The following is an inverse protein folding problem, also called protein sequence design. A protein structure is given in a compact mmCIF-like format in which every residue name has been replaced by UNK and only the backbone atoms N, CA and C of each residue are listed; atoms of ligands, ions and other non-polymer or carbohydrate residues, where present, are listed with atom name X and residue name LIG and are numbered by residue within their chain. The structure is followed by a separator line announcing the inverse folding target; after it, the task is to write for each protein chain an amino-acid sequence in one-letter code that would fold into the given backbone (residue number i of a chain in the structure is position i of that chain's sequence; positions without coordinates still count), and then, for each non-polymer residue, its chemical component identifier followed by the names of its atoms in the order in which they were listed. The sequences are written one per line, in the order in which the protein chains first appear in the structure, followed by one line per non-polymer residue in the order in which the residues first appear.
data_IF_139213127484
#
_entry.id   IF_139213127484
#
_cell.length_a   1.000
_cell.length_b   1.000
_cell.length_c   1.000
_cell.angle_alpha   90.00
_cell.angle_beta   90.00
_cell.angle_gamma   90.00
#
_symmetry.space_group_name_H-M   'P 1'
#
loop_
_entity.id
_entity.type
_entity.pdbx_description
1 polymer ?
#
# COMPACT_ATOMS: atom_id res chain seq x y z
N UNK A 1 0.75 21.45 20.53
CA UNK A 1 0.07 22.65 21.29
C UNK A 1 1.17 23.37 20.88
N UNK A 2 0.50 24.70 20.59
CA UNK A 2 0.83 25.90 20.23
C UNK A 2 0.88 27.26 21.27
N UNK A 3 0.11 26.88 22.59
CA UNK A 3 -0.32 27.34 23.22
C UNK A 3 0.99 28.18 24.14
N UNK A 4 0.90 29.30 24.54
CA UNK A 4 1.89 29.80 25.34
C UNK A 4 2.53 28.89 26.84
N UNK A 5 1.42 28.71 27.36
CA UNK A 5 1.47 27.45 28.90
C UNK A 5 1.99 27.10 28.70
N UNK A 6 2.03 26.02 27.35
CA UNK A 6 2.91 24.51 27.13
C UNK A 6 4.12 25.21 26.56
N UNK A 7 4.11 25.58 25.22
CA UNK A 7 5.45 26.38 24.62
C UNK A 7 6.36 27.55 25.76
N UNK A 8 5.95 27.91 26.75
CA UNK A 8 7.20 28.61 27.45
C UNK A 8 5.81 30.21 27.50
N UNK A 9 6.70 30.92 28.96
CA UNK A 9 6.01 32.39 28.68
C UNK A 9 7.20 32.91 28.67
N UNK A 10 7.11 34.33 28.47
CA UNK A 10 8.18 35.55 28.72
C UNK A 10 7.94 35.71 30.30
N UNK A 11 9.19 36.48 30.80
CA UNK A 11 9.37 36.79 31.96
C UNK A 11 10.22 38.44 31.65
N UNK A 12 10.03 39.45 32.68
CA UNK A 12 10.74 40.47 32.26
C UNK A 12 10.74 41.05 33.89
N UNK A 13 12.16 42.21 34.00
CA UNK A 13 12.17 42.54 35.35
C UNK A 13 12.78 44.03 35.00
N UNK A 14 12.33 45.48 35.64
CA UNK A 14 12.62 46.12 35.46
C UNK A 14 13.04 46.67 36.60
N UNK A 15 14.54 47.61 36.71
CA UNK A 15 14.76 48.27 37.46
C UNK A 15 14.37 49.51 38.87
N UNK A 16 13.20 49.66 38.18
CA UNK A 16 12.40 50.78 38.47
C UNK A 16 10.98 50.38 39.20
N UNK A 17 10.51 49.41 38.25
CA UNK A 17 9.13 49.03 38.53
C UNK A 17 9.34 47.71 38.63
N UNK A 18 8.42 47.27 39.75
CA UNK A 18 7.91 45.76 40.32
C UNK A 18 7.29 45.47 39.41
N UNK A 19 6.16 45.58 38.83
CA UNK A 19 4.79 45.03 37.73
C UNK A 19 4.76 44.89 36.47
N UNK A 20 5.82 44.43 35.87
CA UNK A 20 5.90 44.88 33.97
C UNK A 20 4.74 44.35 33.62
N UNK A 21 4.22 44.76 32.58
CA UNK A 21 3.44 43.93 31.55
C UNK A 21 4.05 43.64 30.93
N UNK A 22 3.60 42.12 30.44
CA UNK A 22 3.68 41.32 29.06
C UNK A 22 2.46 41.00 27.89
N UNK A 23 3.12 41.56 26.96
CA UNK A 23 2.05 41.05 25.96
C UNK A 23 2.32 39.90 24.93
N UNK A 24 1.75 39.32 24.39
CA UNK A 24 2.18 38.35 23.00
C UNK A 24 1.49 38.70 21.83
N UNK A 25 1.95 38.76 20.65
CA UNK A 25 1.93 38.70 19.21
C UNK A 25 2.02 37.58 18.37
N UNK A 26 1.42 37.13 18.15
CA UNK A 26 1.86 35.64 16.90
C UNK A 26 1.61 35.66 15.23
N UNK A 27 2.52 36.03 14.35
CA UNK A 27 2.58 35.80 13.21
C UNK A 27 2.96 34.23 12.66
N UNK A 28 2.16 33.88 11.59
CA UNK A 28 1.93 32.43 11.63
C UNK A 28 2.80 32.34 9.67
N UNK A 29 4.10 32.06 9.58
CA UNK A 29 4.20 31.37 7.87
C UNK A 29 3.92 29.71 7.65
N UNK A 30 3.39 29.19 6.72
CA UNK A 30 3.76 27.94 6.24
C UNK A 30 4.90 27.60 6.50
N UNK A 31 5.20 25.78 6.49
CA UNK A 31 6.21 25.20 6.38
C UNK A 31 6.44 24.56 5.13
N UNK A 32 7.20 23.46 5.06
CA UNK A 32 7.61 22.90 4.13
C UNK A 32 6.52 21.55 3.47
N UNK A 33 5.17 21.83 4.12
CA UNK A 33 4.28 21.30 3.60
C UNK A 33 2.86 21.51 4.32
N UNK A 34 1.91 21.26 3.81
CA UNK A 34 0.65 21.85 4.21
C UNK A 34 0.26 21.92 5.91
N UNK A 35 0.22 20.96 6.60
CA UNK A 35 0.57 20.61 7.96
C UNK A 35 1.21 21.11 8.90
N UNK A 36 2.23 22.43 8.26
CA UNK A 36 3.54 22.49 9.07
C UNK A 36 3.38 23.69 8.91
N UNK A 37 3.87 24.22 10.18
CA UNK A 37 4.09 25.80 9.95
C UNK A 37 5.25 26.62 10.96
N UNK A 38 5.76 27.54 10.71
CA UNK A 38 6.67 28.47 11.39
C UNK A 38 5.67 29.29 11.94
N UNK A 39 5.58 29.66 13.56
CA UNK A 39 5.08 30.76 14.76
C UNK A 39 5.84 31.51 15.27
N UNK A 40 6.05 32.71 14.53
CA UNK A 40 7.04 33.78 15.40
C UNK A 40 6.35 34.09 16.38
N UNK A 41 5.97 34.43 17.66
CA UNK A 41 5.92 34.74 19.01
C UNK A 41 6.39 36.26 19.54
N UNK A 42 6.33 37.37 19.31
CA UNK A 42 7.05 38.40 19.96
C UNK A 42 6.45 38.68 21.19
N UNK A 43 7.23 38.66 22.27
CA UNK A 43 6.76 38.87 23.46
C UNK A 43 7.10 40.17 23.47
N UNK A 44 6.57 41.70 24.01
CA UNK A 44 6.48 42.79 24.52
C UNK A 44 6.67 43.01 25.96
N UNK A 45 7.66 43.35 26.80
CA UNK A 45 7.24 43.80 28.13
C UNK A 45 7.26 45.44 27.82
N UNK A 46 6.84 46.39 28.98
CA UNK A 46 6.40 47.47 28.91
C UNK A 46 6.17 47.78 30.78
N UNK A 47 6.99 48.99 30.97
CA UNK A 47 7.25 49.16 32.22
C UNK A 47 6.13 50.39 32.47
N UNK A 48 5.60 50.91 33.78
CA UNK A 48 4.07 51.94 34.04
C UNK A 48 4.60 53.32 33.20
N UNK A 49 6.16 53.93 33.26
CA UNK A 49 6.67 54.83 31.96
C UNK A 49 6.63 54.78 30.53
N UNK A 50 6.18 53.20 30.13
CA UNK A 50 5.62 53.52 28.55
C UNK A 50 7.58 53.00 27.47
N UNK A 51 8.11 52.51 28.80
CA UNK A 51 9.64 52.29 27.86
C UNK A 51 9.14 50.43 27.77
N UNK A 52 9.79 49.74 26.32
CA UNK A 52 9.43 48.79 26.21
C UNK A 52 10.32 48.06 25.55
N UNK A 53 10.98 46.49 25.63
CA UNK A 53 11.56 45.97 25.08
C UNK A 53 10.48 44.28 24.39
N UNK A 54 11.22 44.20 23.26
CA UNK A 54 10.78 42.59 23.09
C UNK A 54 11.28 41.78 22.22
N UNK A 55 11.47 40.29 22.59
CA UNK A 55 11.98 39.04 22.14
C UNK A 55 11.30 38.26 21.38
N UNK A 56 11.62 37.86 20.19
CA UNK A 56 11.12 36.65 19.57
C UNK A 56 10.83 35.08 20.27
N UNK A 57 10.28 34.76 20.07
CA UNK A 57 9.91 32.93 20.01
C UNK A 57 9.61 32.18 18.80
N UNK A 58 10.10 31.20 18.43
CA UNK A 58 10.50 30.69 16.88
C UNK A 58 9.51 29.65 17.87
N UNK A 59 8.38 29.04 17.08
CA UNK A 59 7.12 27.87 17.16
C UNK A 59 7.19 26.65 16.26
N UNK A 60 8.47 26.04 16.12
CA UNK A 60 7.82 25.22 14.89
C UNK A 60 6.74 23.58 15.02
N UNK A 61 6.15 23.66 13.80
CA UNK A 61 4.94 22.84 13.68
C UNK A 61 5.43 21.86 12.86
N UNK A 62 5.78 20.53 13.24
CA UNK A 62 6.39 19.69 12.27
C UNK A 62 5.39 18.75 12.23
N UNK A 63 5.94 17.50 10.99
CA UNK A 63 4.47 16.66 11.03
C UNK A 63 5.41 15.56 10.71
N UNK A 64 6.66 14.68 11.43
CA UNK A 64 7.25 13.94 11.48
C UNK A 64 7.27 11.88 11.70
N UNK A 65 5.67 12.06 11.41
CA UNK A 65 5.17 10.98 12.03
C UNK A 65 5.06 10.56 10.43
N UNK A 66 5.14 8.83 10.42
CA UNK A 66 4.57 8.17 9.15
C UNK A 66 2.99 7.33 8.76
N UNK A 67 2.34 7.88 8.34
CA UNK A 67 1.03 7.15 8.02
C UNK A 67 1.09 5.56 8.59
N UNK A 68 -0.23 5.42 9.37
CA UNK A 68 -0.23 3.67 9.48
C UNK A 68 -1.39 3.20 8.59
N UNK A 69 -0.66 2.57 7.55
CA UNK A 69 -0.94 1.83 6.57
C UNK A 69 -1.52 -0.07 6.85
N UNK A 70 -2.98 -0.42 6.56
CA UNK A 70 -3.53 -1.52 6.96
C UNK A 70 -3.77 -2.24 5.62
N UNK A 71 -2.41 -3.52 5.25
CA UNK A 71 -2.87 -4.13 3.73
C UNK A 71 -3.90 -4.84 4.04
N UNK A 72 -4.93 -5.45 2.75
CA UNK A 72 -5.77 -6.26 2.63
C UNK A 72 -4.65 -7.42 2.87
N UNK A 73 -5.90 -8.72 3.33
CA UNK A 73 -5.44 -10.30 3.63
C UNK A 73 -4.62 -10.90 2.29
N UNK A 74 -3.68 -11.76 2.53
CA UNK A 74 -3.35 -12.81 1.90
C UNK A 74 -4.45 -13.03 1.02
N UNK A 75 -4.64 -13.65 -0.34
CA UNK A 75 -5.52 -13.98 -1.16
C UNK A 75 -4.81 -15.17 -2.27
N UNK A 76 -5.68 -16.32 -2.27
CA UNK A 76 -5.13 -17.47 -3.37
C UNK A 76 -6.65 -17.42 -4.54
N UNK A 77 -5.86 -17.08 -5.93
CA UNK A 77 -7.11 -17.10 -6.88
C UNK A 77 -6.57 -17.85 -7.77
N UNK A 78 -7.49 -18.14 -8.53
CA UNK A 78 -7.06 -18.71 -9.58
C UNK A 78 -6.57 -18.32 -11.08
N UNK A 79 -5.98 -18.80 -11.88
CA UNK A 79 -5.14 -18.60 -13.02
C UNK A 79 -6.43 -17.77 -14.05
N UNK A 80 -7.18 -17.97 -14.06
CA UNK A 80 -7.81 -17.00 -14.96
C UNK A 80 -8.84 -15.53 -14.43
N UNK A 81 -8.57 -16.09 -12.90
CA UNK A 81 -8.85 -15.15 -12.06
C UNK A 81 -8.57 -13.11 -12.19
N UNK A 82 -9.06 -12.12 -11.90
CA UNK A 82 -8.89 -10.90 -12.29
C UNK A 82 -7.82 -11.19 -10.98
N UNK A 83 -6.12 -10.37 -10.93
CA UNK A 83 -5.75 -10.14 -9.90
C UNK A 83 -5.27 -8.96 -9.58
N UNK A 84 -6.02 -7.84 -10.27
CA UNK A 84 -6.13 -6.32 -9.78
C UNK A 84 -6.37 -6.66 -8.46
N UNK A 85 -6.09 -5.05 -7.38
CA UNK A 85 -6.43 -4.83 -6.21
C UNK A 85 -7.91 -4.36 -6.19
N UNK A 86 -9.14 -4.10 -7.54
CA UNK A 86 -10.19 -4.06 -7.02
C UNK A 86 -10.60 -5.28 -6.77
N UNK A 87 -10.42 -6.51 -7.16
CA UNK A 87 -10.63 -8.27 -6.74
C UNK A 87 -9.86 -8.67 -5.59
N UNK A 88 -8.48 -8.15 -5.47
CA UNK A 88 -8.31 -9.10 -4.22
C UNK A 88 -8.05 -7.81 -3.28
N UNK A 89 -8.31 -6.93 -3.27
CA UNK A 89 -8.53 -6.11 -2.24
C UNK A 89 -7.34 -4.44 -1.83
N UNK A 90 -7.58 -3.70 -1.55
CA UNK A 90 -6.93 -2.31 -1.41
C UNK A 90 -6.84 -2.11 0.28
N UNK A 91 -5.21 -1.35 0.26
CA UNK A 91 -4.98 -1.06 1.33
C UNK A 91 -5.85 0.23 2.07
N UNK A 92 -5.60 0.23 3.15
CA UNK A 92 -6.07 2.11 3.99
C UNK A 92 -4.83 2.68 4.69
N UNK A 93 -4.99 3.71 4.99
CA UNK A 93 -3.86 4.00 5.62
C UNK A 93 -4.67 5.55 6.53
N UNK A 94 -4.00 5.55 7.45
CA UNK A 94 -4.29 6.68 8.14
C UNK A 94 -3.29 7.43 8.87
N UNK A 95 -3.49 8.87 9.00
CA UNK A 95 -2.14 9.81 9.43
C UNK A 95 -3.00 10.64 10.66
N UNK A 96 -1.60 11.22 11.53
CA UNK A 96 -2.47 12.39 12.66
C UNK A 96 -2.61 13.67 12.20
N UNK A 97 -1.69 13.86 11.26
CA UNK A 97 -1.52 15.16 10.54
C UNK A 97 -2.20 15.68 9.65
N UNK A 98 -2.56 14.51 8.75
CA UNK A 98 -2.95 14.10 6.89
C UNK A 98 -4.10 13.58 7.30
N UNK A 99 -5.05 14.15 6.81
CA UNK A 99 -6.13 13.23 6.20
C UNK A 99 -6.40 12.83 5.14
N UNK A 100 -5.75 13.19 3.96
CA UNK A 100 -5.42 12.85 2.35
C UNK A 100 -4.03 12.33 2.10
N UNK A 101 -4.30 11.01 2.72
CA UNK A 101 -2.71 10.00 2.59
C UNK A 101 -3.35 9.27 1.18
N UNK A 102 -2.11 9.30 0.50
CA UNK A 102 -2.01 9.08 -0.70
C UNK A 102 -1.22 7.61 -0.82
N UNK A 103 -2.30 6.62 -1.56
CA UNK A 103 -1.98 4.97 -1.15
C UNK A 103 -1.61 4.88 -2.94
N UNK A 104 -0.48 4.06 -2.68
CA UNK A 104 0.23 3.42 -4.28
C UNK A 104 0.18 1.87 -3.91
N UNK A 105 0.40 1.04 -5.28
CA UNK A 105 0.92 0.12 -5.25
C UNK A 105 1.81 -0.69 -5.98
N UNK A 106 2.70 -1.30 -6.02
CA UNK A 106 3.43 -2.05 -7.22
C UNK A 106 3.44 -3.57 -7.01
N UNK A 107 3.83 -4.63 -7.93
CA UNK A 107 3.34 -5.63 -7.99
C UNK A 107 5.42 -6.34 -8.22
N UNK A 108 5.50 -7.37 -7.74
CA UNK A 108 6.92 -8.04 -7.47
C UNK A 108 5.90 -9.51 -7.96
N UNK A 109 6.48 -10.55 -9.13
CA UNK A 109 6.03 -11.51 -9.79
C UNK A 109 7.10 -12.76 -9.69
N UNK A 110 6.36 -13.32 -8.82
CA UNK A 110 7.75 -14.78 -8.80
C UNK A 110 7.00 -15.84 -9.55
N UNK A 111 7.72 -17.24 -10.00
CA UNK A 111 7.08 -18.34 -10.86
C UNK A 111 6.62 -19.16 -9.39
N UNK A 112 5.29 -20.01 -10.10
CA UNK A 112 5.15 -20.41 -8.59
C UNK A 112 5.41 -22.51 -9.08
N UNK A 113 4.81 -23.21 -8.54
CA UNK A 113 5.19 -24.94 -9.15
C UNK A 113 5.01 -25.15 -10.63
N UNK A 114 4.69 -24.54 -11.17
CA UNK A 114 3.65 -24.89 -12.52
C UNK A 114 4.00 -23.63 -13.29
N UNK A 115 3.82 -23.46 -14.44
CA UNK A 115 4.03 -22.77 -15.63
C UNK A 115 3.15 -21.54 -15.27
N UNK A 116 1.63 -22.20 -15.32
CA UNK A 116 0.39 -21.10 -14.73
C UNK A 116 0.45 -20.68 -13.64
N UNK A 117 1.18 -20.98 -12.47
CA UNK A 117 1.25 -20.41 -11.26
C UNK A 117 2.16 -19.15 -10.97
N UNK A 118 2.03 -18.47 -10.04
CA UNK A 118 2.79 -17.10 -9.74
C UNK A 118 2.38 -16.74 -8.25
N UNK A 119 3.25 -16.18 -7.86
CA UNK A 119 2.99 -15.47 -6.34
C UNK A 119 3.38 -13.89 -6.24
N UNK A 120 2.51 -13.24 -6.69
CA UNK A 120 2.29 -11.72 -6.63
C UNK A 120 2.38 -11.13 -5.48
N UNK A 121 4.08 -10.25 -4.99
CA UNK A 121 4.19 -9.53 -3.96
C UNK A 121 3.82 -7.84 -4.40
N UNK A 122 2.52 -7.89 -3.85
CA UNK A 122 1.91 -6.67 -3.91
C UNK A 122 2.19 -5.98 -2.72
N UNK A 123 3.24 -4.56 -2.94
CA UNK A 123 3.42 -3.66 -2.28
C UNK A 123 2.57 -2.28 -2.00
N UNK A 124 2.38 -2.00 -1.00
CA UNK A 124 1.19 -1.11 -0.74
C UNK A 124 2.58 0.01 -0.03
N UNK A 125 2.31 1.39 -0.78
CA UNK A 125 3.07 2.24 0.13
C UNK A 125 2.06 3.68 0.60
N UNK A 126 2.18 3.80 1.71
CA UNK A 126 1.39 5.12 2.12
C UNK A 126 2.45 6.19 2.27
N UNK A 127 1.73 7.63 1.70
CA UNK A 127 2.54 8.76 1.56
C UNK A 127 1.45 9.85 1.79
N UNK A 128 2.45 10.51 3.39
CA UNK A 128 1.86 11.90 3.49
C UNK A 128 2.22 13.05 2.75
N UNK A 129 1.21 14.02 2.81
CA UNK A 129 1.79 15.71 2.41
C UNK A 129 3.21 16.12 2.64
N UNK A 130 3.88 15.33 3.84
CA UNK A 130 5.04 15.74 4.38
C UNK A 130 6.01 15.11 3.68
N UNK A 131 5.85 14.17 2.95
CA UNK A 131 6.39 12.72 2.36
C UNK A 131 6.76 11.93 3.36
N UNK A 132 6.52 11.91 4.47
CA UNK A 132 6.58 10.89 5.48
C UNK A 132 5.81 9.48 4.91
N UNK A 133 6.60 8.38 5.02
CA UNK A 133 5.94 7.15 4.11
C UNK A 133 5.88 5.94 4.91
N UNK A 134 5.24 5.03 4.87
CA UNK A 134 5.15 3.44 5.20
C UNK A 134 4.60 2.85 4.36
N UNK A 135 5.22 1.36 3.84
CA UNK A 135 4.83 0.49 3.18
C UNK A 135 4.43 -1.14 4.02
N UNK A 136 3.15 -1.88 3.13
CA UNK A 136 3.59 -3.19 3.76
C UNK A 136 2.81 -3.90 2.31
N UNK A 137 3.12 -5.35 2.94
CA UNK A 137 2.79 -6.28 1.37
C UNK A 137 1.05 -7.34 1.80
N UNK A 138 1.20 -7.34 0.51
CA UNK A 138 -0.17 -8.27 0.46
C UNK A 138 0.38 -9.62 -0.55
N UNK A 139 0.50 -11.04 -0.22
CA UNK A 139 0.50 -11.82 -1.04
C UNK A 139 -0.45 -12.31 -2.22
N UNK A 140 -0.19 -12.34 -3.13
CA UNK A 140 -1.72 -13.07 -4.44
C UNK A 140 -0.53 -14.22 -4.86
N UNK A 141 -1.38 -15.79 -4.30
CA UNK A 141 -0.81 -16.68 -4.88
C UNK A 141 -2.12 -17.11 -5.76
N UNK A 142 -1.40 -17.48 -7.58
CA UNK A 142 -2.22 -17.70 -8.46
C UNK A 142 -1.82 -18.90 -8.31
N UNK A 143 -2.85 -19.82 -8.61
CA UNK A 143 -2.73 -21.49 -8.70
C UNK A 143 -3.70 -21.76 -9.70
N UNK A 144 -3.29 -22.93 -10.54
CA UNK A 144 -4.22 -24.15 -11.17
C UNK A 144 -4.61 -25.38 -10.11
N UNK A 145 -5.84 -25.39 -9.87
CA UNK A 145 -6.26 -26.51 -9.22
C UNK A 145 -7.46 -27.32 -9.88
N UNK A 146 -7.76 -27.39 -10.96
CA UNK A 146 -8.40 -27.70 -11.92
C UNK A 146 -7.85 -29.20 -12.58
N UNK A 147 -8.46 -29.95 -12.59
CA UNK A 147 -7.83 -31.19 -13.67
C UNK A 147 -8.63 -30.88 -15.08
N UNK A 148 -7.37 -30.96 -15.83
CA UNK A 148 -7.79 -31.32 -17.62
C UNK A 148 -9.13 -32.14 -17.85
N UNK A 149 -9.89 -31.72 -18.85
CA UNK A 149 -10.96 -32.12 -19.19
C UNK A 149 -10.33 -33.14 -20.68
N UNK A 150 -10.90 -34.58 -20.62
CA UNK A 150 -10.21 -35.36 -21.50
C UNK A 150 -11.65 -35.79 -22.05
N UNK A 151 -11.95 -35.75 -23.31
CA UNK A 151 -12.72 -36.60 -24.67
C UNK A 151 -12.21 -37.69 -25.56
N UNK A 152 -12.22 -38.80 -25.23
CA UNK A 152 -12.05 -39.93 -25.76
C UNK A 152 -12.78 -40.02 -27.21
N UNK A 153 -11.98 -40.49 -27.74
CA UNK A 153 -12.27 -41.12 -29.20
C UNK A 153 -13.65 -41.92 -29.24
N UNK A 154 -14.69 -42.48 -30.45
CA UNK A 154 -15.53 -42.93 -30.19
C UNK A 154 -15.19 -44.41 -29.89
N UNK A 155 -15.65 -45.91 -29.40
CA UNK A 155 -15.57 -47.32 -29.82
C UNK A 155 -15.42 -46.95 -31.21
N UNK A 156 -14.74 -48.17 -31.70
CA UNK A 156 -14.68 -48.47 -32.95
C UNK A 156 -14.49 -50.16 -33.46
N UNK A 157 -14.63 -50.59 -35.05
CA UNK A 157 -14.39 -52.12 -35.44
C UNK A 157 -13.52 -51.89 -36.02
N UNK A 158 -12.46 -52.52 -36.05
CA UNK A 158 -11.64 -52.92 -36.86
C UNK A 158 -11.33 -53.94 -37.97
N UNK A 159 -11.07 -54.13 -39.25
CA UNK A 159 -10.55 -55.87 -39.41
C UNK A 159 -9.25 -56.28 -38.58
N UNK A 160 -8.97 -57.66 -38.35
CA UNK A 160 -7.72 -57.88 -38.32
C UNK A 160 -6.35 -57.37 -39.20
N UNK A 161 -6.70 -56.94 -40.67
CA UNK A 161 -5.49 -56.76 -41.36
C UNK A 161 -5.60 -54.70 -41.29
N UNK A 162 -6.61 -54.08 -40.51
CA UNK A 162 -6.15 -53.05 -40.83
C UNK A 162 -5.65 -52.57 -39.56
N UNK A 163 -5.53 -51.25 -39.59
CA UNK A 163 -4.09 -50.38 -38.35
C UNK A 163 -4.99 -50.14 -37.24
N UNK A 164 -4.29 -50.29 -36.26
CA UNK A 164 -4.94 -50.23 -35.00
C UNK A 164 -4.09 -48.71 -33.82
N UNK A 165 -3.28 -48.04 -35.07
CA UNK A 165 -2.99 -47.16 -34.22
C UNK A 165 -4.14 -45.46 -34.13
N UNK A 166 -3.90 -45.31 -32.94
CA UNK A 166 -4.30 -44.27 -33.00
C UNK A 166 -4.74 -43.18 -33.86
N UNK A 167 -3.79 -43.16 -34.89
CA UNK A 167 -4.16 -41.83 -35.97
C UNK A 167 -5.08 -42.94 -37.18
N UNK A 168 -5.59 -44.31 -36.80
CA UNK A 168 -6.82 -44.62 -37.49
C UNK A 168 -7.59 -44.66 -37.00
N UNK A 169 -8.28 -45.13 -35.42
CA UNK A 169 -8.86 -45.69 -34.75
C UNK A 169 -9.38 -43.92 -34.02
N UNK A 170 -9.00 -43.24 -34.17
CA UNK A 170 -9.07 -41.86 -33.43
C UNK A 170 -7.85 -41.22 -32.19
N UNK A 171 -8.01 -40.16 -31.92
CA UNK A 171 -7.14 -39.55 -30.95
C UNK A 171 -7.48 -38.77 -29.86
N UNK A 172 -7.59 -38.64 -28.79
CA UNK A 172 -8.10 -38.08 -27.57
C UNK A 172 -8.06 -36.71 -27.97
N UNK A 173 -8.90 -35.90 -27.14
CA UNK A 173 -8.88 -34.24 -26.83
C UNK A 173 -8.78 -34.05 -25.51
N UNK A 174 -7.88 -32.81 -24.91
CA UNK A 174 -8.19 -32.64 -23.68
C UNK A 174 -8.46 -31.24 -23.53
N UNK A 175 -8.50 -29.96 -22.55
CA UNK A 175 -8.63 -29.10 -22.69
C UNK A 175 -8.86 -28.37 -21.00
N UNK A 176 -7.83 -27.81 -20.79
CA UNK A 176 -7.68 -27.12 -19.41
C UNK A 176 -7.94 -25.16 -19.49
N UNK A 177 -8.29 -24.90 -18.01
CA UNK A 177 -8.89 -23.50 -18.21
C UNK A 177 -7.14 -22.62 -18.39
N UNK A 178 -6.28 -23.40 -17.31
CA UNK A 178 -5.32 -22.05 -17.25
C UNK A 178 -4.26 -23.10 -17.88
N UNK A 179 -3.98 -24.41 -18.85
CA UNK A 179 -3.01 -24.47 -19.27
C UNK A 179 -3.40 -25.02 -21.18
N UNK A 180 -2.72 -24.42 -22.04
CA UNK A 180 -2.81 -24.13 -23.34
C UNK A 180 -2.30 -25.53 -23.81
N UNK A 181 -1.40 -26.50 -23.61
CA UNK A 181 -0.64 -27.21 -24.10
C UNK A 181 -0.69 -28.74 -22.99
N UNK A 182 -1.90 -29.02 -22.86
CA UNK A 182 -2.04 -30.83 -22.84
C UNK A 182 -0.92 -31.93 -22.83
N UNK A 183 0.00 -32.65 -22.49
CA UNK A 183 0.15 -33.80 -22.90
C UNK A 183 -0.79 -34.97 -22.31
N UNK A 184 -0.98 -35.75 -23.84
CA UNK A 184 -2.08 -36.89 -23.79
C UNK A 184 -1.10 -37.76 -24.46
N UNK A 185 -0.95 -39.29 -23.10
CA UNK A 185 -0.37 -40.38 -23.02
C UNK A 185 -1.15 -41.40 -23.23
N UNK A 186 -1.10 -42.05 -24.66
CA UNK A 186 -2.07 -43.60 -25.17
C UNK A 186 -1.35 -44.61 -24.18
N UNK A 187 -1.96 -45.93 -23.87
CA UNK A 187 -1.51 -47.05 -23.54
C UNK A 187 -2.40 -48.10 -23.73
N UNK A 188 -2.09 -48.90 -24.68
CA UNK A 188 -2.90 -50.51 -24.83
C UNK A 188 -2.33 -51.14 -24.31
N UNK A 189 -3.49 -52.02 -23.96
CA UNK A 189 -3.91 -53.59 -23.31
C UNK A 189 -4.72 -54.54 -24.23
N UNK A 190 -3.81 -55.59 -24.47
CA UNK A 190 -4.58 -56.74 -25.73
C UNK A 190 -4.53 -57.23 -24.04
N UNK A 191 -6.03 -58.09 -24.29
CA UNK A 191 -6.65 -59.08 -23.62
C UNK A 191 -6.52 -60.41 -23.95
#
# INVERSE_FOLDING_TARGET
NTDPNVTGVATATDNCDGDVDIDDSSAVAAGSCPQEKVITRTWTATDDCGNASSCDQIVAVVDDENPAISCPADVTVNCEDDRSSENTGDATATDNCDNDVTITESDSVAAGSCPQEEVITRTWTATDDCGNASSCDQIVAVVDDENPAITCPGDVTVNCEDDRTSANTGVATATDNCDGEIDIVESDSVA
#
